data_IF_608449606906
#
_entry.id   IF_608449606906
#
_cell.length_a   1.000
_cell.length_b   1.000
_cell.length_c   1.000
_cell.angle_alpha   90.00
_cell.angle_beta   90.00
_cell.angle_gamma   90.00
#
_symmetry.space_group_name_H-M   'P 1'
#
loop_
_entity.id
_entity.type
_entity.pdbx_description
1 polymer ?
#
# COMPACT_ATOMS: atom_id res chain seq x y z
N UNK A 1 10.44 -13.89 -9.09
CA UNK A 1 9.13 -14.26 -7.93
C UNK A 1 9.77 -13.45 -6.96
N UNK A 2 9.43 -13.02 -6.12
CA UNK A 2 9.49 -12.37 -4.51
C UNK A 2 10.26 -13.30 -3.63
N UNK A 3 11.26 -12.78 -2.74
CA UNK A 3 11.79 -13.86 -1.84
C UNK A 3 10.66 -13.77 -0.62
N UNK A 4 10.77 -14.70 0.62
CA UNK A 4 10.25 -14.08 1.92
C UNK A 4 10.59 -12.99 2.27
N UNK A 5 11.25 -12.82 2.46
CA UNK A 5 12.05 -10.93 3.22
C UNK A 5 11.37 -10.29 2.49
N UNK A 6 10.30 -10.21 1.28
CA UNK A 6 10.25 -9.13 0.20
C UNK A 6 8.68 -9.23 0.30
N UNK A 7 8.05 -10.01 2.09
CA UNK A 7 6.75 -10.47 1.63
C UNK A 7 6.09 -9.77 3.01
N UNK A 8 5.09 -9.34 3.72
CA UNK A 8 4.94 -9.43 4.60
C UNK A 8 3.27 -9.87 4.85
N UNK A 9 2.30 -10.23 5.85
CA UNK A 9 1.41 -10.86 6.40
C UNK A 9 1.18 -10.27 7.55
N UNK A 10 -0.35 -9.58 6.95
CA UNK A 10 -1.17 -9.40 8.37
C UNK A 10 -3.20 -9.44 8.44
N UNK A 11 -3.07 -9.26 9.74
CA UNK A 11 -4.83 -9.54 9.70
C UNK A 11 -5.75 -8.48 8.88
N UNK A 12 -5.59 -8.58 7.64
CA UNK A 12 -6.37 -7.64 6.63
C UNK A 12 -5.24 -6.75 6.28
N UNK A 13 -5.32 -6.22 5.07
CA UNK A 13 -5.13 -4.74 4.67
C UNK A 13 -4.83 -3.76 5.45
N UNK A 14 -6.18 -3.47 6.24
CA UNK A 14 -6.51 -2.17 7.11
C UNK A 14 -5.23 -2.52 8.22
N UNK A 15 -5.00 -3.89 8.91
CA UNK A 15 -3.83 -3.72 9.60
C UNK A 15 -2.18 -3.73 9.18
N UNK A 16 -2.29 -4.09 7.97
CA UNK A 16 -0.91 -3.64 6.96
C UNK A 16 -0.75 -2.35 6.71
N UNK A 17 -1.97 -1.75 6.32
CA UNK A 17 -1.50 0.02 5.79
C UNK A 17 -1.69 0.78 7.31
N UNK A 18 -2.14 0.47 9.01
CA UNK A 18 -2.12 0.63 10.07
C UNK A 18 -0.31 0.49 10.24
N UNK A 19 0.49 -0.37 9.92
CA UNK A 19 2.08 -0.88 10.16
C UNK A 19 2.53 -0.16 8.81
N UNK A 20 1.72 0.17 8.12
CA UNK A 20 2.49 1.16 6.98
C UNK A 20 2.66 2.54 7.14
N UNK A 21 2.08 3.23 7.71
CA UNK A 21 1.52 4.39 8.27
C UNK A 21 2.79 4.74 9.20
N UNK A 22 2.59 4.09 10.46
CA UNK A 22 3.23 3.73 11.88
C UNK A 22 4.96 3.89 11.46
N UNK A 23 5.11 2.75 10.26
CA UNK A 23 6.91 1.95 10.22
C UNK A 23 7.56 3.31 9.15
N UNK A 24 6.61 3.78 8.23
CA UNK A 24 7.45 4.43 6.71
C UNK A 24 6.38 5.69 6.29
N UNK A 25 6.00 6.46 6.88
CA UNK A 25 5.03 7.29 6.60
C UNK A 25 5.09 8.66 7.73
N UNK A 26 6.16 8.21 8.88
CA UNK A 26 6.23 9.07 10.11
C UNK A 26 7.03 10.00 9.59
N UNK A 27 6.96 11.09 8.26
CA UNK A 27 7.82 11.92 8.32
C UNK A 27 7.37 13.73 8.57
N UNK A 28 8.40 14.13 9.00
CA UNK A 28 8.71 15.94 9.15
C UNK A 28 7.39 16.65 7.76
N UNK A 29 8.03 15.73 6.63
CA UNK A 29 6.77 16.40 5.54
C UNK A 29 5.93 15.68 5.12
N UNK A 30 4.81 15.89 4.35
CA UNK A 30 3.05 15.61 4.52
C UNK A 30 3.41 14.57 3.86
N UNK A 31 2.33 13.64 3.94
CA UNK A 31 1.85 12.48 3.06
C UNK A 31 1.13 12.98 2.03
N UNK A 32 1.52 12.63 0.90
CA UNK A 32 0.41 12.97 -0.10
C UNK A 32 -0.47 11.96 -0.76
N UNK A 33 -1.91 12.38 -0.81
CA UNK A 33 -3.07 11.05 -1.35
C UNK A 33 -3.76 11.90 -2.37
N UNK A 34 -4.79 11.23 -3.14
CA UNK A 34 -5.57 11.31 -3.76
C UNK A 34 -6.86 12.25 -3.07
N UNK A 35 -7.70 13.51 -3.46
CA UNK A 35 -8.58 13.73 -2.51
C UNK A 35 -9.30 13.17 -2.45
N UNK A 36 -10.03 12.38 -3.54
CA UNK A 36 -11.08 11.59 -3.60
C UNK A 36 -10.36 10.16 -3.56
N UNK A 37 -10.31 9.51 -3.02
CA UNK A 37 -9.63 8.64 -2.75
C UNK A 37 -9.94 7.31 -1.39
N UNK A 38 -9.46 6.22 -0.91
CA UNK A 38 -9.86 5.59 -0.07
C UNK A 38 -9.96 6.26 1.75
N UNK A 39 -11.12 6.45 2.06
CA UNK A 39 -11.13 7.28 3.26
C UNK A 39 -10.57 7.13 4.20
N UNK A 40 -9.92 6.26 4.48
CA UNK A 40 -9.55 5.77 5.75
C UNK A 40 -8.18 6.26 5.49
N UNK A 41 -7.05 7.13 4.65
CA UNK A 41 -5.76 7.72 4.78
C UNK A 41 -5.94 8.63 5.96
N UNK A 42 -7.03 9.41 5.76
CA UNK A 42 -7.12 10.67 6.83
C UNK A 42 -7.18 9.72 8.46
N UNK A 43 -7.93 9.37 8.23
CA UNK A 43 -8.12 8.29 9.86
C UNK A 43 -6.96 8.28 10.13
N UNK A 44 -5.51 7.07 9.47
CA UNK A 44 -4.43 6.78 9.64
C UNK A 44 -3.67 8.45 10.19
N UNK A 45 -3.93 9.12 9.67
CA UNK A 45 -2.65 10.62 9.30
C UNK A 45 -3.05 10.86 10.67
N UNK A 46 -4.37 10.98 11.43
CA UNK A 46 -4.81 11.41 12.84
C UNK A 46 -4.52 10.76 13.59
N UNK A 47 -4.57 9.14 13.51
CA UNK A 47 -4.25 8.40 14.67
C UNK A 47 -2.90 8.84 15.03
N UNK A 48 -1.72 8.54 13.82
CA UNK A 48 -0.27 8.62 13.91
C UNK A 48 -0.18 10.06 13.84
N UNK A 49 -0.79 11.08 14.24
CA UNK A 49 -0.07 12.57 13.98
C UNK A 49 1.00 13.04 12.91
N UNK A 50 0.06 12.60 11.72
CA UNK A 50 1.00 12.76 10.22
C UNK A 50 0.31 13.61 9.49
N UNK A 51 1.40 15.04 9.20
CA UNK A 51 1.21 15.77 8.09
C UNK A 51 0.62 15.13 6.67
N UNK A 52 -0.86 15.84 6.46
CA UNK A 52 -1.34 15.38 5.11
C UNK A 52 -1.42 16.51 4.17
N UNK A 53 -1.12 15.68 2.72
CA UNK A 53 -1.63 17.10 1.98
C UNK A 53 -2.43 15.91 0.54
N UNK A 54 -3.66 16.44 0.45
CA UNK A 54 -4.61 15.64 -0.51
C UNK A 54 -4.51 16.49 -1.71
N UNK A 55 -4.09 16.00 -2.69
CA UNK A 55 -4.26 16.01 -4.18
C UNK A 55 -5.04 15.94 -4.79
N UNK A 56 -5.00 17.09 -5.84
CA UNK A 56 -6.59 17.13 -6.72
C UNK A 56 -6.32 16.34 -7.47
N UNK A 57 -7.59 15.30 -7.96
CA UNK A 57 -7.48 14.80 -9.19
C UNK A 57 -7.73 15.75 -10.42
N UNK A 58 -7.16 15.21 -11.33
CA UNK A 58 -7.95 15.88 -12.74
C UNK A 58 -9.64 15.83 -12.93
N UNK A 59 -9.84 16.48 -13.78
CA UNK A 59 -11.39 16.83 -14.00
C UNK A 59 -11.50 15.43 -14.77
N UNK A 60 -11.06 14.71 -15.29
CA UNK A 60 -11.71 13.55 -15.39
C UNK A 60 -11.50 11.99 -14.17
N UNK A 61 -11.26 12.55 -13.03
CA UNK A 61 -10.77 11.68 -12.19
C UNK A 61 -9.86 11.27 -11.93
N UNK A 62 -8.71 11.13 -13.00
CA UNK A 62 -7.44 10.39 -13.07
C UNK A 62 -6.41 10.91 -11.96
N UNK A 63 -5.58 10.43 -11.73
CA UNK A 63 -4.55 10.69 -10.94
C UNK A 63 -3.39 10.87 -12.22
N UNK A 64 -3.08 12.41 -11.67
CA UNK A 64 -1.83 12.80 -12.68
C UNK A 64 -0.48 12.43 -11.30
N UNK A 65 0.73 11.76 -11.75
CA UNK A 65 1.47 11.34 -11.18
C UNK A 65 2.91 12.40 -11.23
N UNK A 66 2.40 13.91 -11.88
CA UNK A 66 3.32 14.76 -11.71
C UNK A 66 3.03 15.50 -10.81
N UNK A 67 2.06 15.91 -10.58
CA UNK A 67 1.53 16.45 -9.09
C UNK A 67 2.15 16.08 -7.85
N UNK A 68 2.63 15.06 -7.54
CA UNK A 68 3.18 14.13 -6.50
C UNK A 68 4.54 14.62 -6.72
N UNK A 69 5.33 15.30 -7.39
CA UNK A 69 6.73 15.78 -7.16
C UNK A 69 7.15 16.46 -6.42
N UNK A 70 6.29 17.16 -5.24
CA UNK A 70 6.43 18.21 -4.27
C UNK A 70 7.41 17.37 -3.04
N UNK A 71 7.68 18.32 -2.02
CA UNK A 71 8.18 17.65 -1.04
C UNK A 71 7.30 16.93 -0.45
N UNK A 72 7.83 15.92 -0.10
CA UNK A 72 6.90 14.70 0.83
C UNK A 72 7.41 13.76 1.47
N UNK A 73 6.50 13.40 2.74
CA UNK A 73 7.00 12.32 4.05
C UNK A 73 6.84 10.72 3.46
N UNK A 74 6.15 10.73 1.62
CA UNK A 74 5.70 9.71 1.53
C UNK A 74 4.13 9.93 0.42
N UNK A 75 4.26 8.68 -0.11
CA UNK A 75 2.91 8.96 -1.32
C UNK A 75 2.09 7.93 -1.16
N UNK A 76 0.92 7.93 -0.91
CA UNK A 76 0.11 6.66 -0.66
C UNK A 76 -1.05 6.43 -2.00
N UNK A 77 -1.15 5.69 -2.74
CA UNK A 77 -2.16 5.57 -3.84
C UNK A 77 -3.08 4.37 -3.67
N UNK A 78 -4.24 4.50 -3.79
CA UNK A 78 -5.16 3.26 -4.17
C UNK A 78 -4.86 3.26 -6.15
N UNK A 79 -4.55 1.84 -6.41
CA UNK A 79 -4.54 1.30 -7.65
C UNK A 79 -5.06 -0.07 -8.58
N UNK A 80 -6.20 -0.07 -8.77
CA UNK A 80 -7.67 1.09 -9.13
C UNK A 80 -7.98 2.19 -7.86
N UNK A 81 -7.79 3.18 -8.65
CA UNK A 81 -8.38 4.61 -7.30
C UNK A 81 -10.05 3.86 -6.83
N UNK A 82 -10.17 3.62 -5.62
CA UNK A 82 -11.01 3.76 -5.25
C UNK A 82 -11.79 4.94 -4.59
N UNK A 83 -12.88 5.90 -4.77
CA UNK A 83 -14.24 5.04 -5.75
C UNK A 83 -13.93 5.24 -6.98
N UNK A 84 -12.83 5.95 -7.55
CA UNK A 84 -13.11 5.87 -9.11
C UNK A 84 -13.02 5.01 -9.93
N UNK A 85 -12.18 4.15 -9.57
CA UNK A 85 -12.35 2.49 -10.59
C UNK A 85 -11.03 2.80 -11.60
N UNK A 86 -10.27 4.95 -11.27
CA UNK A 86 -8.96 4.62 -12.16
C UNK A 86 -7.99 4.11 -12.41
N UNK A 87 -7.25 3.78 -12.94
CA UNK A 87 -6.21 2.65 -12.91
C UNK A 87 -5.31 3.67 -13.44
N UNK A 88 -3.47 3.50 -12.80
CA UNK A 88 -2.37 3.83 -13.50
C UNK A 88 -1.48 2.87 -13.85
N UNK A 89 -1.35 2.88 -15.08
CA UNK A 89 -0.15 1.68 -15.40
C UNK A 89 1.17 1.82 -15.15
N UNK A 90 1.73 0.74 -15.35
CA UNK A 90 3.23 0.49 -14.36
C UNK A 90 4.25 1.61 -15.07
N UNK A 91 3.92 2.17 -16.37
CA UNK A 91 4.43 3.34 -16.81
C UNK A 91 4.63 4.65 -15.92
N UNK A 92 3.05 4.87 -15.36
CA UNK A 92 3.54 5.84 -14.75
C UNK A 92 3.59 5.72 -13.01
N UNK A 93 3.15 4.51 -12.74
CA UNK A 93 3.49 4.13 -11.38
C UNK A 93 5.36 4.17 -11.48
N UNK A 94 6.19 3.90 -12.42
CA UNK A 94 7.42 3.87 -12.24
C UNK A 94 8.14 5.16 -12.82
N UNK A 95 7.73 6.42 -13.60
CA UNK A 95 7.66 7.49 -13.48
C UNK A 95 7.34 8.17 -12.10
N UNK A 96 6.56 7.72 -11.14
CA UNK A 96 6.56 8.43 -10.10
C UNK A 96 7.41 8.15 -8.62
N UNK A 97 7.75 6.71 -9.00
CA UNK A 97 9.06 6.20 -8.08
C UNK A 97 10.28 6.46 -8.10
N UNK A 98 10.36 7.14 -9.39
CA UNK A 98 11.82 7.71 -10.11
C UNK A 98 11.65 9.02 -9.99
N UNK A 99 10.44 10.09 -9.28
CA UNK A 99 10.64 11.06 -9.13
C UNK A 99 10.52 11.25 -7.78
N UNK A 100 10.19 10.18 -6.75
CA UNK A 100 10.11 10.34 -5.28
C UNK A 100 11.56 9.63 -4.45
N UNK A 101 12.73 9.57 -4.83
CA UNK A 101 13.66 8.43 -4.89
C UNK A 101 13.70 8.61 -3.47
N UNK A 102 13.69 9.46 -2.67
CA UNK A 102 13.80 9.85 -0.99
C UNK A 102 12.38 9.39 0.11
N UNK A 103 11.35 8.96 -0.84
CA UNK A 103 10.40 9.08 0.16
C UNK A 103 9.73 7.70 -0.34
N UNK A 104 8.78 6.57 0.76
CA UNK A 104 8.46 5.82 0.15
C UNK A 104 7.15 5.76 -0.77
N UNK A 105 6.73 5.01 -1.75
CA UNK A 105 5.77 4.94 -2.64
C UNK A 105 4.51 3.90 -2.22
N UNK A 106 3.61 3.76 -1.42
CA UNK A 106 2.95 2.62 -1.76
C UNK A 106 1.97 3.10 -2.50
N UNK A 107 1.26 1.47 -2.92
CA UNK A 107 0.69 1.38 -3.98
C UNK A 107 -0.09 0.02 -3.49
N UNK A 108 -1.89 1.01 -3.24
CA UNK A 108 -2.46 0.39 -2.23
C UNK A 108 -3.57 -0.59 -3.84
N UNK A 109 -3.22 -1.80 -3.76
CA UNK A 109 -3.50 -2.47 -4.67
C UNK A 109 -4.98 -3.38 -4.32
N UNK A 110 -5.82 -2.95 -3.70
CA UNK A 110 -6.81 -3.76 -2.96
C UNK A 110 -7.76 -4.57 -3.73
N UNK A 111 -8.08 -3.48 -5.04
CA UNK A 111 -8.48 -4.14 -6.34
C UNK A 111 -7.71 -4.52 -7.52
N UNK A 112 -6.77 -4.98 -7.44
CA UNK A 112 -6.02 -5.28 -8.73
C UNK A 112 -6.28 -6.35 -9.47
N UNK A 113 -7.18 -7.27 -8.70
CA UNK A 113 -7.44 -8.49 -9.30
C UNK A 113 -8.87 -8.45 -10.59
N UNK A 114 -9.24 -7.22 -10.36
CA UNK A 114 -10.48 -6.85 -11.09
C UNK A 114 -10.07 -6.05 -12.45
N UNK A 115 -9.16 -6.19 -12.33
CA UNK A 115 -8.42 -5.46 -14.08
C UNK A 115 -6.74 -4.79 -13.48
N UNK A 116 -5.98 -4.40 -14.52
CA UNK A 116 -4.32 -4.28 -14.34
C UNK A 116 -3.48 -5.29 -13.97
N UNK A 117 -2.27 -4.25 -14.23
CA UNK A 117 -1.16 -5.30 -13.62
C UNK A 117 -0.56 -4.54 -12.27
N UNK A 118 -0.28 -5.56 -11.64
CA UNK A 118 0.51 -5.20 -10.60
C UNK A 118 1.52 -4.93 -10.08
N UNK A 119 1.63 -3.19 -9.70
CA UNK A 119 3.05 -3.02 -9.15
C UNK A 119 4.12 -3.80 -8.02
N UNK A 120 3.63 -5.10 -8.26
CA UNK A 120 4.80 -6.11 -7.25
C UNK A 120 5.85 -6.39 -8.97
N UNK A 121 5.65 -6.25 -9.76
CA UNK A 121 6.35 -6.17 -11.02
C UNK A 121 7.86 -5.70 -11.11
N UNK A 122 7.30 -4.04 -10.37
CA UNK A 122 8.17 -2.92 -10.02
C UNK A 122 9.45 -3.42 -9.12
N UNK A 123 8.67 -4.19 -8.01
CA UNK A 123 9.20 -4.58 -6.28
C UNK A 123 10.84 -4.27 -7.07
N UNK A 124 11.70 -5.90 -7.58
CA UNK A 124 12.91 -5.97 -7.91
C UNK A 124 14.10 -4.82 -8.51
N UNK A 125 13.40 -3.36 -8.73
CA UNK A 125 13.71 -1.88 -9.09
C UNK A 125 13.97 -1.28 -8.89
N UNK A 126 12.91 -1.11 -7.49
CA UNK A 126 12.43 0.07 -6.60
C UNK A 126 12.62 -0.29 -5.14
N UNK A 127 13.52 0.55 -4.63
CA UNK A 127 14.29 0.20 -2.92
C UNK A 127 12.98 0.95 -2.39
N UNK A 128 12.33 1.91 -3.10
CA UNK A 128 10.89 2.57 -2.28
C UNK A 128 9.72 2.45 -2.53
N UNK A 129 9.61 1.07 -3.21
CA UNK A 129 8.05 0.62 -3.12
C UNK A 129 7.64 -0.54 -2.11
N UNK A 130 6.45 0.31 -1.75
CA UNK A 130 5.68 -0.76 -0.90
C UNK A 130 4.08 -1.07 -1.87
N UNK A 131 3.85 -2.13 -2.20
CA UNK A 131 2.67 -3.11 -2.74
C UNK A 131 1.66 -3.40 -1.90
N UNK A 132 0.67 -3.32 -1.57
CA UNK A 132 -0.06 -3.46 -0.36
C UNK A 132 -1.32 -4.04 -1.28
N UNK A 133 -2.00 -5.21 -0.59
CA UNK A 133 -2.78 -6.52 -1.68
C UNK A 133 -3.94 -6.66 -0.22
N UNK A 134 -5.27 -7.16 -0.94
CA UNK A 134 -6.05 -8.46 0.56
C UNK A 134 -6.66 -9.28 -0.17
N UNK A 135 -7.16 -10.50 0.42
CA UNK A 135 -8.26 -11.40 -0.10
C UNK A 135 -9.30 -10.54 0.10
N UNK A 136 -9.52 -9.82 0.74
CA UNK A 136 -10.94 -9.32 1.15
C UNK A 136 -12.00 -9.22 0.06
N UNK A 137 -11.49 -8.80 -1.55
CA UNK A 137 -12.06 -8.25 -2.35
C UNK A 137 -12.65 -9.21 -3.76
N UNK A 138 -11.37 -9.50 -4.26
CA UNK A 138 -11.61 -10.66 -5.79
C UNK A 138 -11.68 -11.86 -5.23
N UNK A 139 -10.94 -12.15 -3.84
CA UNK A 139 -10.98 -13.36 -3.65
C UNK A 139 -12.42 -13.96 -2.71
N UNK A 140 -13.04 -12.93 -2.29
CA UNK A 140 -13.89 -12.80 -1.62
C UNK A 140 -14.09 -13.68 -0.15
N UNK A 141 -12.65 -13.12 0.35
CA UNK A 141 -11.86 -14.22 1.33
C UNK A 141 -12.51 -12.88 3.36
N UNK A 142 -13.14 -12.05 2.69
CA UNK A 142 -12.70 -10.47 3.86
C UNK A 142 -12.81 -11.49 5.31
N UNK A 143 -13.67 -12.53 5.64
CA UNK A 143 -14.00 -13.42 6.73
C UNK A 143 -12.53 -13.53 7.84
N UNK A 144 -11.93 -13.80 6.64
CA UNK A 144 -10.58 -14.66 6.74
C UNK A 144 -9.56 -13.55 7.34
N UNK A 145 -9.31 -11.90 7.34
CA UNK A 145 -8.83 -11.02 7.44
C UNK A 145 -7.07 -11.24 7.37
N UNK A 146 -7.04 -11.28 5.63
CA UNK A 146 -6.08 -11.86 5.28
C UNK A 146 -5.33 -10.79 4.08
N UNK A 147 -4.36 -10.06 4.59
CA UNK A 147 -3.74 -8.80 3.80
C UNK A 147 -2.17 -9.31 3.92
N UNK A 148 -1.52 -8.31 2.60
CA UNK A 148 -0.33 -8.35 2.19
C UNK A 148 0.68 -7.35 1.98
N UNK A 149 1.73 -6.91 2.14
CA UNK A 149 2.38 -6.12 1.22
C UNK A 149 3.84 -6.99 1.01
N UNK A 150 4.25 -6.24 -0.26
CA UNK A 150 5.42 -6.36 -1.19
C UNK A 150 6.31 -5.04 -1.25
N UNK A 151 7.49 -5.66 -0.77
CA UNK A 151 8.59 -4.66 -0.82
C UNK A 151 9.94 -4.95 -0.58
N UNK A 152 11.11 -4.28 -0.95
CA UNK A 152 12.36 -4.26 -0.59
C UNK A 152 12.15 -4.66 0.75
N UNK A 153 13.26 -5.57 1.61
CA UNK A 153 13.21 -6.55 2.56
C UNK A 153 13.76 -5.63 3.92
N UNK A 154 14.26 -4.49 3.72
CA UNK A 154 14.23 -3.28 4.88
C UNK A 154 12.93 -2.71 5.09
N UNK A 155 12.16 -2.78 4.08
CA UNK A 155 10.61 -1.96 4.38
C UNK A 155 9.65 -3.04 4.98
N UNK A 156 9.62 -4.58 4.59
CA UNK A 156 9.80 -5.73 5.28
C UNK A 156 9.41 -5.37 6.54
N UNK A 157 11.14 -5.76 6.76
CA UNK A 157 11.48 -5.39 8.19
C UNK A 157 11.09 -4.54 9.32
N UNK A 158 10.76 -2.99 8.72
CA UNK A 158 9.82 -2.26 9.60
C UNK A 158 8.52 -2.75 9.84
N UNK A 159 7.70 -3.31 8.82
CA UNK A 159 6.41 -3.08 9.11
C UNK A 159 6.67 -4.40 10.37
N UNK A 160 7.89 -5.43 10.51
CA UNK A 160 7.46 -6.81 11.27
C UNK A 160 7.93 -6.32 12.13
N UNK A 161 8.89 -5.38 12.84
CA UNK A 161 9.18 -4.38 13.97
C UNK A 161 8.08 -3.68 14.53
N UNK A 162 7.21 -3.29 13.79
CA UNK A 162 6.28 -2.58 14.53
C UNK A 162 5.14 -3.70 14.60
N UNK A 163 4.44 -4.37 13.72
CA UNK A 163 4.10 -6.27 14.05
C UNK A 163 4.61 -6.55 15.50
N UNK A 164 6.01 -6.96 15.83
CA UNK A 164 6.11 -7.43 16.55
C UNK A 164 6.00 -6.86 18.26
N UNK A 165 5.87 -5.62 18.17
CA UNK A 165 5.95 -4.75 19.22
C UNK A 165 4.51 -5.11 19.88
N UNK A 166 3.19 -5.43 19.39
CA UNK A 166 2.03 -5.67 20.18
C UNK A 166 1.40 -7.05 19.99
N UNK A 167 1.31 -7.54 18.36
CA UNK A 167 0.90 -8.50 17.88
C UNK A 167 1.58 -9.54 16.91
N UNK A 168 2.19 -10.34 17.42
CA UNK A 168 3.10 -11.22 17.06
C UNK A 168 2.86 -12.07 15.57
N UNK A 169 1.36 -12.35 16.52
CA UNK A 169 0.45 -14.06 15.56
C UNK A 169 -0.84 -13.18 15.18
N UNK A 170 -1.02 -12.54 14.25
CA UNK A 170 -2.11 -11.59 14.01
C UNK A 170 -3.17 -12.72 13.27
N UNK A 171 -2.70 -13.87 12.67
CA UNK A 171 -3.12 -14.75 11.74
C UNK A 171 -3.79 -16.20 12.81
N UNK A 172 -5.21 -16.50 12.33
CA UNK A 172 -5.35 -17.70 12.99
C UNK A 172 -4.97 -19.08 12.27
N UNK A 173 -4.82 -19.80 11.99
CA UNK A 173 -4.38 -21.05 11.46
C UNK A 173 -5.59 -21.20 10.39
N UNK A 174 -7.03 -20.75 10.73
CA UNK A 174 -7.69 -20.99 9.61
C UNK A 174 -7.70 -19.83 8.79
N UNK A 175 -7.30 -18.55 8.98
CA UNK A 175 -7.00 -17.77 8.00
C UNK A 175 -5.48 -17.80 7.19
N UNK A 176 -4.54 -18.80 7.71
CA UNK A 176 -3.40 -19.11 6.95
C UNK A 176 -3.76 -20.46 5.88
N UNK A 177 -4.60 -21.14 6.65
CA UNK A 177 -4.96 -22.21 5.50
C UNK A 177 -5.98 -21.91 4.51
N UNK A 178 -6.63 -20.97 4.56
CA UNK A 178 -7.58 -20.37 3.68
C UNK A 178 -6.81 -19.46 2.72
N UNK A 179 -5.54 -18.76 3.32
CA UNK A 179 -4.59 -17.97 2.43
C UNK A 179 -4.12 -18.72 1.49
N UNK A 180 -3.66 -19.67 1.89
CA UNK A 180 -2.70 -20.60 1.28
C UNK A 180 -3.49 -21.39 -0.19
N UNK A 181 -4.84 -21.82 0.47
CA UNK A 181 -6.00 -22.25 -0.87
C UNK A 181 -6.38 -21.64 -1.90
N UNK A 182 -6.37 -20.07 -1.66
CA UNK A 182 -6.64 -18.71 -2.20
C UNK A 182 -5.49 -18.49 -3.45
N UNK A 183 -4.17 -19.29 -3.20
CA UNK A 183 -3.33 -18.27 -4.22
C UNK A 183 -2.59 -19.28 -4.63
N UNK A 184 -2.99 -20.81 -4.57
CA UNK A 184 -2.56 -21.78 -5.61
C UNK A 184 -3.22 -22.25 -6.71
#
# INVERSE_FOLDING_TARGET
>A
GLTIDQVFVGNGSDEVLAHTFQALLQHNEPLLFPDISYSFYPVYCGLYDIEKAEVPLAQDLTINVEDYQQPNGGVILPNPNAPTGELLSLTAIRRLLSTNPDSVVVIDEAYIDFGGRSATELVPEFDNLLVVQTLSKSRSLAGLRVGFAFGQSHLIEALERVKNSFNSYPLSSESQAGAIAAVE
#
